data_IF_813916063784
#
_entry.id   IF_813916063784
#
_cell.length_a   1.000
_cell.length_b   1.000
_cell.length_c   1.000
_cell.angle_alpha   90.00
_cell.angle_beta   90.00
_cell.angle_gamma   90.00
#
_symmetry.space_group_name_H-M   'P 1'
#
loop_
_entity.id
_entity.type
_entity.pdbx_description
1 polymer ?
#
# COMPACT_ATOMS: atom_id res chain seq x y z
N UNK A 1 12.48 -39.85 27.49
CA UNK A 1 11.43 -38.77 26.97
C UNK A 1 11.21 -37.51 26.86
N UNK A 2 11.53 -36.62 27.23
CA UNK A 2 11.81 -35.32 27.64
C UNK A 2 12.35 -34.87 25.99
N UNK A 3 13.74 -35.39 25.37
CA UNK A 3 14.91 -35.09 24.26
C UNK A 3 13.99 -35.76 23.48
N UNK A 4 13.00 -36.73 23.46
CA UNK A 4 12.29 -37.27 22.19
C UNK A 4 11.29 -36.88 21.35
N UNK A 5 10.43 -35.73 22.78
CA UNK A 5 9.41 -35.15 22.51
C UNK A 5 9.79 -34.19 22.20
N UNK A 6 11.18 -34.02 21.95
CA UNK A 6 11.75 -31.99 21.79
C UNK A 6 12.12 -32.41 20.54
N UNK A 7 12.58 -33.36 19.74
CA UNK A 7 13.35 -33.66 18.70
C UNK A 7 11.79 -33.82 17.87
N UNK A 8 10.82 -34.42 18.11
CA UNK A 8 9.48 -34.52 17.07
C UNK A 8 8.69 -33.08 17.25
N UNK A 9 9.02 -32.32 17.84
CA UNK A 9 8.27 -30.92 18.00
C UNK A 9 9.21 -30.11 17.08
N UNK A 10 10.62 -30.05 17.02
CA UNK A 10 11.67 -29.88 15.83
C UNK A 10 11.17 -30.21 14.77
N UNK A 11 11.53 -31.20 14.68
CA UNK A 11 10.55 -31.88 13.38
C UNK A 11 9.26 -31.44 12.59
N UNK A 12 8.10 -31.46 13.41
CA UNK A 12 6.53 -30.54 12.94
C UNK A 12 7.36 -29.53 12.97
N UNK A 13 7.81 -28.41 13.70
CA UNK A 13 8.03 -26.93 13.09
C UNK A 13 8.28 -26.86 12.13
N UNK A 14 9.38 -27.57 11.55
CA UNK A 14 10.14 -27.71 10.07
C UNK A 14 9.18 -27.76 8.80
N UNK A 15 8.33 -28.95 9.09
CA UNK A 15 7.51 -29.18 8.43
C UNK A 15 6.41 -27.79 7.95
N UNK A 16 5.87 -27.07 8.74
CA UNK A 16 5.04 -26.11 8.92
C UNK A 16 5.40 -25.24 7.98
N UNK A 17 6.81 -24.80 8.52
CA UNK A 17 7.59 -23.51 7.30
C UNK A 17 7.71 -24.16 6.16
N UNK A 18 7.82 -25.48 5.32
CA UNK A 18 7.95 -25.87 4.54
C UNK A 18 6.56 -25.74 3.73
N UNK A 19 5.34 -26.15 4.29
CA UNK A 19 4.34 -25.86 3.87
C UNK A 19 4.12 -24.51 3.10
N UNK A 20 3.98 -23.31 4.40
CA UNK A 20 3.88 -22.20 4.24
C UNK A 20 4.95 -21.37 2.84
N UNK A 21 6.34 -21.79 2.67
CA UNK A 21 6.84 -21.73 2.03
C UNK A 21 6.30 -21.57 0.09
N UNK A 22 5.73 -23.23 0.33
CA UNK A 22 5.21 -23.68 -0.59
C UNK A 22 3.66 -22.72 -1.49
N UNK A 23 3.00 -22.95 -0.05
CA UNK A 23 1.75 -22.13 -0.34
C UNK A 23 2.21 -20.95 -1.28
N UNK A 24 2.87 -19.86 -0.42
CA UNK A 24 4.07 -18.45 -1.03
C UNK A 24 3.97 -18.77 -2.19
N UNK A 25 4.81 -19.46 -2.67
CA UNK A 25 5.39 -19.39 -4.23
C UNK A 25 3.97 -20.19 -4.92
N UNK A 26 2.99 -20.46 -4.74
CA UNK A 26 1.91 -21.17 -5.47
C UNK A 26 1.25 -19.59 -5.61
N UNK A 27 0.73 -19.19 -4.79
CA UNK A 27 0.13 -17.90 -4.81
C UNK A 27 0.91 -16.55 -5.54
N UNK A 28 2.18 -16.78 -5.30
CA UNK A 28 3.05 -15.86 -6.89
C UNK A 28 3.34 -16.26 -8.03
N UNK A 29 3.12 -17.66 -8.00
CA UNK A 29 3.26 -17.91 -9.19
C UNK A 29 1.41 -18.14 -10.13
N UNK A 30 1.02 -18.25 -9.38
CA UNK A 30 -0.56 -17.77 -9.62
C UNK A 30 -0.65 -16.41 -9.70
N UNK A 31 -0.33 -15.88 -9.15
CA UNK A 31 -0.13 -13.87 -9.31
C UNK A 31 0.26 -13.46 -11.13
N UNK A 32 1.77 -14.10 -10.73
CA UNK A 32 2.56 -13.74 -11.93
C UNK A 32 1.45 -14.09 -13.61
N UNK A 33 0.87 -15.42 -13.41
CA UNK A 33 -0.12 -15.98 -14.88
C UNK A 33 -1.26 -15.18 -14.76
N UNK A 34 -1.74 -14.46 -13.77
CA UNK A 34 -2.88 -14.17 -13.97
C UNK A 34 -2.73 -12.29 -14.33
N UNK A 35 -1.55 -12.43 -14.19
CA UNK A 35 -1.03 -10.52 -14.51
C UNK A 35 -0.58 -10.71 -15.87
N UNK A 36 -0.10 -11.95 -16.69
CA UNK A 36 -0.01 -12.34 -17.96
C UNK A 36 -1.10 -11.99 -18.91
N UNK A 37 -1.85 -12.59 -18.34
CA UNK A 37 -3.51 -12.67 -19.04
C UNK A 37 -3.86 -11.18 -19.24
N UNK A 38 -3.73 -9.96 -18.69
CA UNK A 38 -4.40 -9.02 -18.56
C UNK A 38 -3.72 -7.83 -19.76
N UNK A 39 -4.79 -7.31 -20.19
CA UNK A 39 -4.48 -6.20 -21.43
C UNK A 39 -3.02 -5.23 -21.10
N UNK A 40 -3.23 -4.60 -19.82
CA UNK A 40 -2.31 -3.63 -19.53
C UNK A 40 -0.40 -4.99 -19.39
N UNK A 41 -0.75 -5.74 -18.87
CA UNK A 41 0.61 -6.59 -19.49
C UNK A 41 0.66 -6.97 -20.51
N UNK A 42 -0.16 -7.58 -21.21
CA UNK A 42 0.35 -7.27 -22.50
C UNK A 42 1.08 -6.41 -23.52
N UNK A 43 0.16 -5.36 -23.21
CA UNK A 43 0.50 -3.99 -23.79
C UNK A 43 1.90 -3.53 -23.35
N UNK A 44 2.41 -3.80 -21.97
CA UNK A 44 3.08 -3.04 -21.62
C UNK A 44 4.43 -3.92 -21.09
N UNK A 45 4.86 -5.19 -20.85
CA UNK A 45 5.26 -5.65 -20.23
C UNK A 45 5.56 -7.28 -20.85
N UNK A 46 4.75 -7.76 -21.80
CA UNK A 46 5.29 -8.62 -23.04
C UNK A 46 6.18 -8.74 -23.56
N UNK A 47 7.15 -9.90 -23.23
CA UNK A 47 8.51 -10.18 -23.39
C UNK A 47 9.61 -9.02 -22.88
N UNK A 48 9.26 -8.21 -21.78
CA UNK A 48 9.81 -7.83 -20.89
C UNK A 48 11.22 -8.82 -20.12
N UNK A 49 12.25 -9.08 -19.98
CA UNK A 49 12.85 -9.49 -19.69
C UNK A 49 13.50 -9.23 -18.32
N UNK A 50 13.47 -7.79 -18.27
CA UNK A 50 13.62 -7.00 -16.49
C UNK A 50 12.12 -7.79 -15.42
N UNK A 51 11.04 -7.61 -16.33
CA UNK A 51 10.01 -8.30 -15.71
C UNK A 51 9.67 -9.43 -15.19
N UNK A 52 10.36 -10.45 -16.45
CA UNK A 52 10.66 -11.64 -15.59
C UNK A 52 11.77 -12.01 -14.86
N UNK A 53 13.06 -11.17 -15.14
CA UNK A 53 13.69 -11.03 -13.92
C UNK A 53 13.61 -11.21 -12.78
N UNK A 54 12.13 -9.88 -12.48
CA UNK A 54 11.80 -9.40 -11.27
C UNK A 54 11.07 -10.73 -10.53
N UNK A 55 10.08 -11.28 -11.26
CA UNK A 55 9.57 -12.62 -11.15
C UNK A 55 10.34 -13.75 -9.96
N UNK A 56 11.41 -14.23 -11.21
CA UNK A 56 12.18 -15.06 -10.80
C UNK A 56 13.09 -14.97 -9.55
N UNK A 57 13.67 -13.44 -9.59
CA UNK A 57 14.27 -13.00 -7.97
C UNK A 57 13.19 -13.15 -7.06
N UNK A 58 11.88 -12.87 -7.24
CA UNK A 58 10.60 -12.01 -6.12
C UNK A 58 10.58 -14.73 -5.81
N UNK A 59 10.29 -15.09 -6.80
CA UNK A 59 10.27 -16.68 -6.05
C UNK A 59 11.27 -17.43 -5.32
N UNK A 60 12.58 -17.06 -5.99
CA UNK A 60 14.00 -17.36 -4.97
C UNK A 60 13.56 -16.44 -3.54
N UNK A 61 13.53 -15.57 -3.50
CA UNK A 61 13.54 -14.59 -2.06
C UNK A 61 12.44 -14.74 -0.97
N UNK A 62 11.65 -15.51 -1.50
CA UNK A 62 10.09 -15.31 -1.11
C UNK A 62 10.13 -16.74 0.32
N UNK A 63 10.84 -16.36 1.39
CA UNK A 63 11.13 -17.12 1.96
C UNK A 63 10.16 -16.83 3.68
N UNK A 64 9.30 -15.83 3.53
CA UNK A 64 9.21 -15.16 5.39
C UNK A 64 7.99 -16.09 5.26
N UNK A 65 7.57 -16.35 6.27
CA UNK A 65 6.22 -16.73 7.23
C UNK A 65 5.35 -15.48 7.58
N UNK A 66 6.05 -14.35 7.59
CA UNK A 66 5.15 -12.89 7.88
C UNK A 66 4.25 -13.11 6.34
N UNK A 67 3.05 -13.33 6.34
CA UNK A 67 2.41 -12.93 5.52
C UNK A 67 1.97 -11.36 4.70
N UNK A 68 2.27 -10.30 6.11
CA UNK A 68 2.35 -8.98 5.12
C UNK A 68 3.67 -8.74 3.95
N UNK A 69 4.75 -9.15 4.61
CA UNK A 69 5.90 -9.25 3.93
C UNK A 69 6.03 -10.06 2.48
N UNK A 70 5.44 -11.63 2.67
CA UNK A 70 4.81 -12.35 1.67
C UNK A 70 3.98 -11.36 0.17
N UNK A 71 3.02 -10.58 1.10
CA UNK A 71 2.03 -9.68 0.42
C UNK A 71 2.74 -8.27 -0.21
N UNK A 72 3.92 -8.10 0.23
CA UNK A 72 4.82 -6.70 0.23
C UNK A 72 5.74 -7.60 -0.89
N UNK A 73 5.94 -8.63 -0.86
CA UNK A 73 6.88 -8.64 -2.16
C UNK A 73 5.78 -9.16 -3.47
N UNK A 74 4.78 -9.65 -3.14
CA UNK A 74 3.43 -9.99 -4.14
C UNK A 74 3.54 -8.94 -4.98
N UNK A 75 3.18 -8.10 -4.29
CA UNK A 75 2.61 -6.46 -4.68
C UNK A 75 3.91 -5.54 -5.56
N UNK A 76 5.03 -5.93 -5.55
CA UNK A 76 6.40 -5.78 -6.32
C UNK A 76 5.96 -6.19 -7.98
N UNK A 77 5.22 -7.64 -8.17
CA UNK A 77 4.82 -7.66 -9.72
C UNK A 77 3.52 -6.65 -9.92
N UNK A 78 3.10 -6.17 -9.51
CA UNK A 78 1.75 -5.22 -9.98
C UNK A 78 2.63 -3.71 -10.62
N UNK A 79 3.67 -3.62 -9.28
CA UNK A 79 3.80 -2.09 -9.53
C UNK A 79 4.50 -1.28 -10.77
N UNK A 80 5.31 -2.20 -11.41
CA UNK A 80 5.67 -2.36 -12.99
C UNK A 80 4.66 -2.15 -14.11
N UNK A 81 3.08 -2.34 -13.54
CA UNK A 81 2.29 -2.03 -14.66
C UNK A 81 1.56 -0.44 -14.23
N UNK A 82 1.46 0.33 -15.53
CA UNK A 82 0.83 1.29 -15.65
C UNK A 82 -0.62 1.25 -15.78
N UNK A 83 -1.35 0.62 -14.77
CA UNK A 83 -2.49 0.15 -14.49
C UNK A 83 -3.78 0.62 -13.19
N UNK A 84 -3.90 1.68 -13.56
CA UNK A 84 -5.26 2.09 -12.05
C UNK A 84 -6.03 1.25 -11.87
N UNK A 85 -6.34 0.11 -12.90
CA UNK A 85 -7.57 -0.85 -12.46
C UNK A 85 -7.55 -1.74 -12.02
N UNK A 86 -6.11 -2.17 -11.89
CA UNK A 86 -5.79 -3.66 -11.07
C UNK A 86 -5.90 -3.42 -9.06
N UNK A 87 -6.94 -3.91 -8.97
CA UNK A 87 -7.11 -4.23 -7.69
C UNK A 87 -6.02 -5.14 -6.95
N UNK A 88 -5.53 -5.22 -5.78
CA UNK A 88 -4.62 -5.79 -4.82
C UNK A 88 -4.98 -5.86 -3.64
N UNK A 89 -5.57 -6.98 -2.82
CA UNK A 89 -5.64 -6.44 -1.85
C UNK A 89 -5.95 -7.90 -0.53
N UNK A 90 -5.66 -7.97 0.77
CA UNK A 90 -5.59 -9.02 1.39
C UNK A 90 -7.29 -8.76 1.64
N UNK A 91 -8.01 -9.87 1.18
CA UNK A 91 -9.44 -9.55 2.15
C UNK A 91 -9.55 -10.27 3.57
N UNK A 92 -9.93 -9.97 4.71
CA UNK A 92 -10.17 -9.98 6.04
C UNK A 92 -10.69 -11.08 5.80
N UNK A 93 -10.06 -12.52 6.60
CA UNK A 93 -10.56 -13.59 7.40
C UNK A 93 -11.15 -13.45 8.57
N UNK A 94 -11.83 -14.26 9.67
CA UNK A 94 -12.87 -14.21 10.75
C UNK A 94 -11.52 -14.79 11.64
N UNK A 95 -10.23 -15.14 11.11
CA UNK A 95 -9.22 -15.32 12.23
C UNK A 95 -8.33 -14.65 12.49
N UNK A 96 -7.79 -13.46 10.89
CA UNK A 96 -6.85 -13.07 10.75
C UNK A 96 -6.72 -11.92 10.81
N UNK A 97 -6.09 -11.31 12.12
CA UNK A 97 -6.19 -9.48 12.44
C UNK A 97 -4.70 -9.19 12.59
N UNK A 98 -4.42 -8.05 11.40
CA UNK A 98 -3.49 -7.74 11.20
C UNK A 98 -2.58 -6.14 12.37
N UNK A 99 -1.78 -6.77 13.17
CA UNK A 99 -1.44 -5.87 14.08
C UNK A 99 0.12 -5.17 13.31
N UNK A 100 -0.14 -4.07 13.17
CA UNK A 100 0.58 -3.46 12.63
C UNK A 100 1.94 -2.88 13.26
N UNK A 101 3.08 -2.58 12.68
CA UNK A 101 4.38 -2.55 13.83
C UNK A 101 4.10 -1.40 14.54
N UNK A 102 4.87 -1.21 15.77
CA UNK A 102 4.90 0.08 16.44
C UNK A 102 6.07 0.23 16.42
N UNK A 103 6.32 1.56 16.36
CA UNK A 103 7.86 2.45 16.46
C UNK A 103 7.79 3.44 17.76
N UNK A 104 8.45 3.12 18.72
CA UNK A 104 8.95 4.09 19.84
C UNK A 104 9.43 5.61 19.54
N UNK A 105 8.40 6.45 18.88
CA UNK A 105 8.96 7.83 18.26
C UNK A 105 8.69 8.58 19.48
N UNK A 106 9.46 9.80 19.55
CA UNK A 106 9.60 11.30 19.96
C UNK A 106 8.78 12.17 18.86
N UNK A 107 7.03 11.91 19.17
CA UNK A 107 6.53 12.59 18.12
C UNK A 107 7.02 14.43 18.03
N UNK A 108 7.49 15.22 19.31
CA UNK A 108 8.09 16.50 19.07
C UNK A 108 9.01 16.61 18.10
N UNK A 109 10.56 15.75 18.68
CA UNK A 109 11.45 15.36 18.17
C UNK A 109 11.32 15.47 16.18
N UNK A 110 10.28 14.26 16.19
CA UNK A 110 10.02 14.52 14.49
C UNK A 110 9.30 15.73 13.96
N UNK A 111 8.49 15.98 14.71
CA UNK A 111 7.77 17.75 14.38
C UNK A 111 9.13 18.34 13.85
N UNK A 112 9.57 18.90 14.92
CA UNK A 112 10.67 20.02 14.70
C UNK A 112 11.46 19.68 13.65
N UNK A 113 11.81 18.40 13.52
CA UNK A 113 12.88 17.64 12.10
C UNK A 113 12.10 18.36 10.74
N UNK A 114 11.21 17.67 11.13
CA UNK A 114 10.21 17.92 9.91
C UNK A 114 9.25 18.90 9.58
N UNK A 115 9.30 19.93 10.49
CA UNK A 115 8.21 21.27 10.14
C UNK A 115 9.18 22.02 8.60
N UNK A 116 10.52 21.87 8.73
CA UNK A 116 11.17 22.99 7.77
C UNK A 116 11.59 22.17 6.38
N UNK A 117 11.11 21.00 6.23
CA UNK A 117 10.76 20.04 4.84
C UNK A 117 9.98 20.94 3.88
N UNK A 118 11.06 20.75 2.48
CA UNK A 118 10.30 21.69 1.33
C UNK A 118 8.68 21.32 1.51
N UNK A 119 7.56 22.04 0.85
CA UNK A 119 6.47 21.68 1.07
C UNK A 119 6.18 20.54 -0.30
N UNK A 120 6.69 20.88 -1.34
CA UNK A 120 6.53 19.72 -2.97
C UNK A 120 7.67 18.21 -2.21
N UNK A 121 8.32 18.18 -1.47
CA UNK A 121 8.49 16.82 -0.61
C UNK A 121 7.47 16.09 -0.50
N UNK A 122 7.82 14.82 -0.63
CA UNK A 122 7.01 13.60 0.14
C UNK A 122 7.58 13.20 1.44
N UNK A 123 8.24 13.55 1.84
CA UNK A 123 8.47 13.73 2.97
C UNK A 123 8.31 14.78 4.38
N UNK A 124 7.41 14.67 5.31
CA UNK A 124 6.98 15.24 5.98
C UNK A 124 6.15 15.15 6.97
N UNK A 125 5.37 15.97 7.84
CA UNK A 125 3.89 16.37 8.32
C UNK A 125 2.93 15.92 7.78
N UNK A 126 2.30 15.09 7.67
CA UNK A 126 0.68 15.05 6.89
C UNK A 126 -0.32 15.07 8.09
N UNK A 127 -1.93 15.29 7.78
CA UNK A 127 -2.72 15.30 8.38
C UNK A 127 -3.85 14.22 7.82
N UNK A 128 -4.66 13.39 8.55
CA UNK A 128 -6.11 12.80 8.33
C UNK A 128 -6.39 12.92 9.27
N UNK A 129 -7.96 13.55 9.02
CA UNK A 129 -8.99 13.95 9.70
C UNK A 129 -8.30 14.58 11.56
N UNK A 130 -8.26 14.34 12.46
CA UNK A 130 -7.81 14.99 13.44
C UNK A 130 -6.19 14.40 13.83
N UNK A 131 -5.46 13.23 13.26
CA UNK A 131 -4.58 12.54 13.19
C UNK A 131 -3.35 13.55 12.54
N UNK A 132 -2.33 13.56 13.25
CA UNK A 132 -1.10 13.31 12.59
C UNK A 132 -0.12 12.01 11.88
N UNK A 133 0.54 12.29 10.69
CA UNK A 133 1.20 11.34 10.28
C UNK A 133 2.47 11.85 10.09
N UNK A 134 3.26 10.85 10.35
CA UNK A 134 4.91 11.25 9.43
C UNK A 134 5.30 10.17 8.23
N UNK A 135 5.76 11.09 7.07
CA UNK A 135 5.96 9.91 5.68
C UNK A 135 7.35 10.39 5.94
N UNK A 136 8.52 9.47 5.72
CA UNK A 136 9.77 9.44 5.34
C UNK A 136 10.14 8.29 5.35
N UNK A 137 11.15 8.63 3.80
CA UNK A 137 12.37 7.89 3.55
C UNK A 137 12.98 6.40 4.10
N UNK A 138 12.93 4.98 3.98
CA UNK A 138 13.32 4.51 4.70
C UNK A 138 15.12 4.10 4.05
N UNK A 139 14.57 3.40 2.95
CA UNK A 139 15.75 3.00 1.73
C UNK A 139 15.08 3.61 0.53
N UNK A 140 15.93 3.37 -0.59
CA UNK A 140 15.63 3.03 -1.57
C UNK A 140 15.03 3.94 -2.10
N UNK A 141 13.25 3.65 -2.71
CA UNK A 141 12.39 4.50 -3.13
C UNK A 141 11.39 4.17 -1.65
N UNK A 142 11.39 3.58 -0.39
CA UNK A 142 10.26 2.76 0.12
C UNK A 142 10.03 4.08 1.16
N UNK A 143 9.11 4.14 1.41
CA UNK A 143 8.95 5.53 2.36
C UNK A 143 7.83 4.86 3.67
N UNK A 144 7.95 5.36 5.13
CA UNK A 144 6.37 4.91 6.03
C UNK A 144 5.40 5.56 6.16
N UNK A 145 4.64 5.79 6.22
CA UNK A 145 3.55 6.21 6.87
C UNK A 145 3.17 6.10 8.22
N UNK A 146 3.48 6.79 9.10
CA UNK A 146 3.32 6.43 10.18
C UNK A 146 2.58 7.35 11.48
N UNK A 147 1.73 6.93 12.30
CA UNK A 147 0.91 7.66 13.28
C UNK A 147 1.52 8.44 14.12
N UNK A 148 2.11 9.87 14.21
CA UNK A 148 2.37 10.18 15.15
C UNK A 148 2.38 10.21 16.47
N UNK A 149 1.12 9.82 16.88
CA UNK A 149 0.86 9.86 18.08
C UNK A 149 0.40 8.33 18.77
N UNK A 150 0.51 7.36 18.03
CA UNK A 150 0.26 6.07 18.70
C UNK A 150 1.90 5.30 18.35
N UNK A 151 2.44 5.80 17.30
CA UNK A 151 3.97 5.08 16.55
C UNK A 151 3.83 4.46 15.71
N UNK A 152 2.53 3.68 15.52
CA UNK A 152 2.17 2.84 14.47
C UNK A 152 2.22 2.83 12.88
N UNK A 153 2.86 2.00 12.81
CA UNK A 153 2.83 2.15 10.90
C UNK A 153 1.42 2.16 10.28
N UNK A 154 0.92 2.99 9.20
CA UNK A 154 -0.17 2.92 8.32
C UNK A 154 0.06 2.63 7.31
N UNK A 155 1.16 2.31 6.52
CA UNK A 155 1.35 1.99 5.01
C UNK A 155 2.71 2.14 4.92
N UNK A 156 2.89 1.41 4.00
CA UNK A 156 4.21 1.84 3.11
C UNK A 156 3.73 2.02 1.85
N UNK A 157 4.80 3.27 1.02
CA UNK A 157 4.69 3.73 -0.36
C UNK A 157 6.23 3.65 -1.16
N UNK A 158 6.16 2.65 -2.31
CA UNK A 158 7.07 2.99 -3.26
C UNK A 158 7.25 3.94 -4.48
N UNK A 159 7.96 5.10 -4.63
CA UNK A 159 8.34 5.72 -5.49
C UNK A 159 8.10 4.82 -6.86
N UNK A 160 7.63 5.22 -8.05
CA UNK A 160 6.97 4.86 -9.31
C UNK A 160 8.19 5.49 -10.32
N UNK A 161 8.34 4.96 -11.11
CA UNK A 161 9.29 5.18 -12.43
C UNK A 161 8.54 6.49 -12.87
N UNK A 162 7.02 6.25 -12.96
CA UNK A 162 6.35 7.26 -13.34
C UNK A 162 6.10 9.22 -12.55
N UNK A 163 7.07 9.23 -11.53
CA UNK A 163 6.73 10.02 -10.64
C UNK A 163 5.36 10.04 -9.84
N UNK A 164 4.77 8.94 -9.37
CA UNK A 164 3.73 8.74 -8.75
C UNK A 164 4.13 7.47 -7.32
N UNK A 165 3.42 7.55 -6.57
CA UNK A 165 3.51 6.33 -5.37
C UNK A 165 2.65 5.01 -5.37
N UNK A 166 2.92 3.74 -5.12
CA UNK A 166 1.80 2.88 -5.15
C UNK A 166 1.85 2.92 -3.31
N UNK A 167 0.82 2.77 -2.86
CA UNK A 167 0.85 2.56 -1.49
C UNK A 167 0.24 1.07 -1.15
N UNK A 168 0.74 0.81 -0.33
CA UNK A 168 0.28 -0.42 0.90
C UNK A 168 -0.60 0.05 1.67
N UNK A 169 -2.02 0.51 2.05
CA UNK A 169 -2.63 1.31 2.92
C UNK A 169 -2.76 -0.19 4.04
N UNK A 170 -2.56 0.07 5.10
CA UNK A 170 -3.51 -0.91 6.09
C UNK A 170 -4.46 -0.65 6.77
N UNK A 171 -5.43 -1.30 6.17
CA UNK A 171 -7.11 -0.76 6.86
C UNK A 171 -7.69 -1.70 7.28
N UNK A 172 -8.29 -1.28 8.19
CA UNK A 172 -9.87 -1.78 9.04
C UNK A 172 -10.91 -2.41 8.11
N UNK A 173 -10.95 -3.79 8.55
CA UNK A 173 -12.03 -4.14 8.31
C UNK A 173 -12.85 -3.79 7.11
N UNK A 174 -12.58 -4.21 5.48
CA UNK A 174 -12.59 -5.95 4.93
C UNK A 174 -11.43 -5.89 4.71
N UNK A 175 -10.37 -5.42 4.79
CA UNK A 175 -9.11 -5.72 3.99
C UNK A 175 -7.97 -5.61 4.97
N UNK A 176 -7.38 -6.44 5.40
CA UNK A 176 -5.88 -6.28 6.26
C UNK A 176 -5.10 -5.41 5.81
N UNK A 177 -4.92 -5.26 4.66
CA UNK A 177 -4.11 -4.30 3.75
C UNK A 177 -4.40 -4.32 2.13
N UNK A 178 -4.10 -3.00 1.61
CA UNK A 178 -4.39 -3.19 0.15
C UNK A 178 -3.17 -1.82 -1.04
N UNK A 179 -3.13 -2.55 -1.75
CA UNK A 179 -2.62 -1.93 -2.72
C UNK A 179 -3.43 -0.69 -3.47
N UNK A 180 -2.91 0.62 -3.10
CA UNK A 180 -3.50 1.87 -3.94
C UNK A 180 -2.34 1.80 -4.57
N UNK A 181 -2.70 2.46 -6.12
CA UNK A 181 -1.88 2.86 -7.43
C UNK A 181 -1.66 4.54 -7.58
N UNK A 182 -0.75 4.67 -8.17
CA UNK A 182 -0.30 5.99 -8.58
C UNK A 182 -1.18 7.48 -8.03
N UNK A 183 -0.40 7.12 -6.66
CA UNK A 183 -1.07 8.31 -5.63
C UNK A 183 0.14 9.32 -6.21
N UNK A 184 -0.40 10.70 -5.98
CA UNK A 184 1.05 11.80 -5.96
C UNK A 184 0.51 13.14 -5.52
N UNK A 185 1.64 13.87 -4.80
CA UNK A 185 1.67 15.04 -3.74
C UNK A 185 0.94 15.89 -5.17
N UNK A 186 0.00 16.63 -4.90
CA UNK A 186 0.00 17.79 -5.77
C UNK A 186 -1.21 18.83 -4.95
N UNK A 187 -0.65 20.42 -4.67
CA UNK A 187 -0.74 21.15 -3.62
C UNK A 187 -1.28 20.33 -2.43
N UNK A 188 -0.11 19.93 -1.95
CA UNK A 188 -0.36 19.57 -0.71
C UNK A 188 -1.38 18.57 0.10
N UNK A 189 -1.38 17.81 -1.14
CA UNK A 189 -2.62 16.39 -0.96
C UNK A 189 -1.94 15.47 -1.61
N UNK A 190 -2.02 14.05 -0.91
CA UNK A 190 -1.07 12.90 -1.66
C UNK A 190 -2.85 12.08 -2.17
N UNK A 191 -3.28 12.67 -3.57
CA UNK A 191 -4.21 12.29 -4.03
C UNK A 191 -4.62 10.96 -4.03
N UNK A 192 -5.58 10.00 -4.32
CA UNK A 192 -5.84 8.71 -3.71
C UNK A 192 -5.57 8.82 -2.15
N UNK A 193 -5.15 9.16 -1.56
CA UNK A 193 -5.49 8.87 0.00
C UNK A 193 -6.21 10.07 0.86
N UNK A 194 -6.15 10.17 2.46
CA UNK A 194 -6.92 11.31 2.99
C UNK A 194 -5.95 12.15 3.47
N UNK A 195 -4.46 12.05 2.87
CA UNK A 195 -3.61 12.86 3.71
C UNK A 195 -3.07 13.73 3.10
N UNK A 196 -2.52 15.00 3.93
CA UNK A 196 -2.41 16.37 3.32
C UNK A 196 -1.49 17.43 4.16
N UNK A 197 -0.42 17.87 3.58
CA UNK A 197 0.16 18.66 4.56
C UNK A 197 -0.43 20.52 4.65
N UNK A 198 -0.32 20.92 5.86
CA UNK A 198 -0.56 21.98 6.27
C UNK A 198 -1.96 21.83 6.66
N UNK A 199 -2.69 23.33 6.10
CA UNK A 199 -3.85 23.94 6.48
C UNK A 199 -5.04 23.93 5.28
N UNK A 200 -4.42 23.02 4.87
CA UNK A 200 -5.08 22.34 3.43
C UNK A 200 -6.60 21.88 3.68
N UNK A 201 -7.53 22.72 3.51
CA UNK A 201 -9.08 22.17 3.42
C UNK A 201 -9.10 20.84 2.83
N UNK A 202 -9.12 19.74 3.27
CA UNK A 202 -9.67 18.04 3.20
C UNK A 202 -10.85 18.35 2.37
N UNK A 203 -10.39 18.37 0.81
CA UNK A 203 -11.41 18.47 -0.37
C UNK A 203 -12.21 17.35 0.49
N UNK A 204 -13.88 17.80 0.72
CA UNK A 204 -14.90 16.82 1.00
C UNK A 204 -14.62 15.51 0.18
N UNK A 205 -14.40 14.59 0.38
CA UNK A 205 -14.67 13.36 0.02
C UNK A 205 -16.19 13.42 -0.65
N UNK A 206 -16.35 13.74 -1.69
CA UNK A 206 -18.19 13.89 -2.17
C UNK A 206 -18.69 12.47 -1.81
N UNK A 207 -19.79 12.46 -0.84
CA UNK A 207 -20.58 11.03 -0.76
C UNK A 207 -21.20 11.13 -1.48
N UNK A 208 -20.74 9.65 -2.18
CA UNK A 208 -21.72 9.06 -3.51
C UNK A 208 -22.77 8.96 -3.03
N UNK A 209 -23.67 10.44 -4.15
CA UNK A 209 -24.95 10.19 -4.21
C UNK A 209 -25.18 9.24 -5.25
N UNK A 210 -27.10 9.17 -5.42
CA UNK A 210 -27.60 8.21 -6.09
C UNK A 210 -27.49 8.98 -7.88
N UNK A 211 -26.96 10.07 -7.64
CA UNK A 211 -27.28 11.31 -8.97
C UNK A 211 -26.86 10.59 -9.38
N UNK A 212 -26.74 11.12 -11.21
CA UNK A 212 -25.55 10.82 -12.40
C UNK A 212 -24.86 11.93 -12.33
N UNK A 213 -25.77 13.30 -12.08
CA UNK A 213 -24.68 14.35 -12.42
C UNK A 213 -25.01 14.95 -11.80
N UNK A 214 -23.88 15.96 -10.84
CA UNK A 214 -24.51 17.44 -9.76
C UNK A 214 -23.33 18.09 -10.18
N UNK A 215 -23.86 19.43 -10.55
CA UNK A 215 -23.05 20.76 -10.92
C UNK A 215 -23.53 21.76 -9.61
N UNK A 216 -22.62 22.25 -8.56
CA UNK A 216 -22.61 23.42 -7.60
C UNK A 216 -21.68 24.28 -7.60
N UNK A 217 -22.22 25.74 -7.33
CA UNK A 217 -21.66 26.96 -7.36
C UNK A 217 -20.72 26.82 -6.04
N UNK A 218 -19.83 26.92 -6.18
CA UNK A 218 -19.05 27.08 -4.39
C UNK A 218 -18.76 28.83 -4.26
N UNK A 219 -18.60 29.32 -5.53
CA UNK A 219 -18.21 31.14 -5.46
C UNK A 219 -18.91 31.63 -6.68
N UNK A 220 -18.86 32.95 -7.06
CA UNK A 220 -19.27 33.29 -8.30
C UNK A 220 -18.96 33.29 -9.67
N UNK A 221 -17.36 32.31 -9.56
CA UNK A 221 -16.57 32.04 -10.95
C UNK A 221 -16.09 30.50 -11.02
N UNK A 222 -16.39 29.98 -9.74
CA UNK A 222 -15.62 28.45 -9.21
C UNK A 222 -17.20 27.98 -8.87
N UNK A 223 -17.20 26.95 -10.06
CA UNK A 223 -18.19 25.71 -9.91
C UNK A 223 -17.65 24.23 -9.66
N UNK A 224 -18.13 23.17 -9.70
CA UNK A 224 -17.62 21.76 -10.02
C UNK A 224 -18.61 20.77 -10.38
N UNK A 225 -18.68 19.89 -11.31
CA UNK A 225 -19.48 19.17 -12.04
C UNK A 225 -18.67 18.01 -11.84
N UNK A 226 -19.85 17.76 -10.78
CA UNK A 226 -19.59 15.97 -10.12
C UNK A 226 -20.20 14.81 -11.63
N UNK A 227 -19.46 13.94 -11.91
CA UNK A 227 -20.06 12.92 -13.23
C UNK A 227 -20.12 11.71 -12.65
N UNK A 228 -20.94 11.30 -12.11
CA UNK A 228 -21.10 10.01 -11.84
C UNK A 228 -21.02 8.74 -12.75
N UNK A 229 -20.04 7.68 -12.29
CA UNK A 229 -20.26 6.53 -13.80
C UNK A 229 -21.38 5.67 -13.50
N UNK A 230 -21.59 4.93 -14.80
CA UNK A 230 -22.64 4.92 -15.14
C UNK A 230 -23.56 3.37 -14.22
N UNK A 231 -24.83 3.29 -14.43
CA UNK A 231 -25.64 2.66 -14.01
C UNK A 231 -24.70 0.99 -13.60
N UNK A 232 -25.18 0.25 -12.88
CA UNK A 232 -25.07 -1.41 -12.24
C UNK A 232 -26.38 -1.67 -13.23
#
# INVERSE_FOLDING_TARGET
MKKIIFALLLVLANSIVEAQEEKNIADLDFLYQTIQQTPSYKDQLKGDEKYKQLYANLRKDLKSADDFEVFKQMAKLIMPLNDNHLGFYRKADSNYKFIPPKYKLDSVAMINKYISYPVDSVEGIYQGGKTRYLIRLVKGNEYQIINLSTGELKGIMYKTPHQSFDVIQFAPNPYAYTLTRNIKLLNNLLIGTNYYKGNVKAFYNMVSRKEKYDYKVLEDQIGYLSLGTFNE
#
